data_IF_863692313046
#
_entry.id   IF_863692313046
#
_cell.length_a   1.000
_cell.length_b   1.000
_cell.length_c   1.000
_cell.angle_alpha   90.00
_cell.angle_beta   90.00
_cell.angle_gamma   90.00
#
_symmetry.space_group_name_H-M   'P 1'
#
loop_
_entity.id
_entity.type
_entity.pdbx_description
1 polymer ?
#
# COMPACT_ATOMS: atom_id res chain seq x y z
N UNK A 1 13.70 10.78 -9.74
CA UNK A 1 12.34 11.05 -9.68
C UNK A 1 11.37 10.16 -10.71
N UNK A 2 11.56 8.41 -10.61
CA UNK A 2 10.68 7.76 -11.33
C UNK A 2 9.70 8.39 -11.65
N UNK A 3 9.11 9.30 -12.67
CA UNK A 3 7.54 9.02 -12.86
C UNK A 3 6.90 8.10 -13.44
N UNK A 4 5.70 7.66 -13.06
CA UNK A 4 5.23 6.61 -13.22
C UNK A 4 5.01 5.90 -14.82
N UNK A 5 4.88 7.28 -15.71
CA UNK A 5 5.58 6.97 -17.01
C UNK A 5 7.09 6.14 -17.14
N UNK A 6 8.45 6.03 -16.38
CA UNK A 6 9.34 5.44 -16.02
C UNK A 6 9.01 3.96 -15.68
N UNK A 7 8.40 3.84 -15.05
CA UNK A 7 7.81 2.65 -14.45
C UNK A 7 7.27 1.33 -15.13
N UNK A 8 6.20 2.43 -15.89
CA UNK A 8 5.48 1.46 -17.35
C UNK A 8 6.38 1.44 -18.28
N UNK A 9 6.95 2.05 -18.90
CA UNK A 9 8.21 1.19 -19.47
C UNK A 9 9.09 0.80 -19.15
N UNK A 10 9.93 0.29 -18.47
CA UNK A 10 10.84 -0.28 -17.58
C UNK A 10 9.92 -1.68 -17.27
N UNK A 11 8.42 -1.85 -17.07
CA UNK A 11 7.97 -3.27 -16.78
C UNK A 11 8.12 -3.78 -18.19
N UNK A 12 7.22 -2.98 -19.18
CA UNK A 12 7.14 -3.86 -20.61
C UNK A 12 8.45 -3.99 -20.97
N UNK A 13 9.78 -3.58 -20.86
CA UNK A 13 10.58 -4.31 -21.34
C UNK A 13 11.18 -5.35 -20.40
N UNK A 14 10.57 -5.79 -19.48
CA UNK A 14 11.04 -6.69 -18.36
C UNK A 14 10.29 -8.72 -19.33
N UNK A 15 11.03 -9.51 -19.25
CA UNK A 15 10.98 -10.68 -20.32
C UNK A 15 10.24 -11.47 -19.04
N UNK A 16 9.35 -11.84 -19.20
CA UNK A 16 8.23 -12.95 -18.35
C UNK A 16 8.84 -14.22 -17.99
N UNK A 17 9.98 -14.52 -18.64
CA UNK A 17 10.57 -15.88 -18.59
C UNK A 17 11.70 -15.85 -17.37
N UNK A 18 12.37 -14.33 -17.81
CA UNK A 18 13.37 -14.35 -16.51
C UNK A 18 13.00 -13.87 -15.10
N UNK A 19 12.15 -12.81 -15.54
CA UNK A 19 11.49 -12.31 -13.70
C UNK A 19 9.91 -12.62 -13.51
N UNK A 20 9.38 -13.13 -12.58
CA UNK A 20 8.37 -13.32 -12.04
C UNK A 20 7.73 -12.05 -11.27
N UNK A 21 8.23 -11.46 -10.44
CA UNK A 21 8.34 -10.45 -9.67
C UNK A 21 9.13 -9.06 -9.49
N UNK A 22 7.98 -8.01 -9.77
CA UNK A 22 8.43 -6.55 -9.42
C UNK A 22 8.38 -6.32 -7.75
N UNK A 23 9.41 -5.85 -7.93
CA UNK A 23 10.05 -4.68 -6.28
C UNK A 23 9.97 -3.43 -6.82
N UNK A 24 9.08 -2.60 -5.75
CA UNK A 24 9.02 -1.31 -5.81
C UNK A 24 9.13 -0.67 -4.23
N UNK A 25 10.50 -0.38 -4.48
CA UNK A 25 11.31 0.23 -3.11
C UNK A 25 10.85 2.04 -3.27
N UNK A 26 11.21 2.35 -2.12
CA UNK A 26 10.49 4.12 -1.88
C UNK A 26 12.47 4.36 -1.97
N UNK A 27 12.21 5.63 -2.76
CA UNK A 27 13.44 6.17 -3.24
C UNK A 27 14.05 7.23 -1.91
N UNK A 28 13.23 6.65 -0.94
CA UNK A 28 13.46 7.04 0.43
C UNK A 28 14.22 5.92 1.37
N UNK A 29 14.18 4.92 0.77
CA UNK A 29 14.18 2.91 1.46
C UNK A 29 16.01 3.29 1.62
N UNK A 30 16.36 2.88 2.69
CA UNK A 30 18.16 3.08 3.42
C UNK A 30 18.65 1.49 3.57
N UNK A 31 17.36 0.87 4.08
CA UNK A 31 18.24 -0.15 3.95
C UNK A 31 17.05 -1.15 4.74
N UNK A 32 17.31 -2.95 4.56
CA UNK A 32 16.53 -4.05 4.21
C UNK A 32 16.40 -4.98 5.49
N UNK A 33 15.19 -5.10 5.93
CA UNK A 33 15.77 -6.42 7.13
C UNK A 33 16.52 -7.64 6.70
N UNK A 34 17.27 -8.28 7.18
CA UNK A 34 17.61 -10.00 6.94
C UNK A 34 16.78 -11.02 5.89
N UNK A 35 17.07 -11.63 5.13
CA UNK A 35 16.29 -12.42 4.92
C UNK A 35 14.67 -11.45 3.91
N UNK A 36 15.32 -10.29 3.56
CA UNK A 36 13.93 -9.45 2.70
C UNK A 36 13.33 -10.31 1.84
N UNK A 37 14.19 -10.84 0.57
CA UNK A 37 13.67 -11.31 -0.35
C UNK A 37 13.11 -12.89 -0.05
N UNK A 38 13.86 -13.33 0.80
CA UNK A 38 13.38 -14.63 0.95
C UNK A 38 11.97 -14.88 1.40
N UNK A 39 11.88 -14.01 2.12
CA UNK A 39 9.99 -13.37 2.85
C UNK A 39 9.55 -13.19 1.80
N UNK A 40 9.74 -12.51 0.50
CA UNK A 40 9.16 -12.13 -0.01
C UNK A 40 8.45 -13.35 -1.22
N UNK A 41 9.71 -14.22 -1.78
CA UNK A 41 9.80 -15.09 -2.48
C UNK A 41 8.69 -16.45 -2.14
N UNK A 42 8.82 -16.46 -0.44
CA UNK A 42 7.89 -17.61 -0.16
C UNK A 42 6.69 -17.14 -0.25
N UNK A 43 6.48 -15.76 0.36
CA UNK A 43 4.69 -15.37 0.56
C UNK A 43 4.41 -15.35 -1.44
N UNK A 44 5.41 -15.20 -2.02
CA UNK A 44 5.11 -15.24 -3.41
C UNK A 44 5.09 -16.53 -4.06
N UNK A 45 5.55 -17.74 -3.61
CA UNK A 45 5.18 -18.97 -3.65
C UNK A 45 4.17 -19.89 -2.99
N UNK A 46 3.56 -19.06 -2.00
CA UNK A 46 2.07 -19.09 -1.64
C UNK A 46 1.17 -18.67 -2.52
N UNK A 47 1.43 -18.40 -3.64
CA UNK A 47 0.58 -17.92 -4.70
C UNK A 47 -0.06 -16.22 -4.10
N UNK A 48 0.44 -15.42 -3.42
CA UNK A 48 0.18 -14.26 -3.06
C UNK A 48 0.68 -13.50 -4.16
N UNK A 49 0.02 -12.71 -5.43
CA UNK A 49 0.26 -12.09 -6.10
C UNK A 49 0.71 -10.34 -5.45
N UNK A 50 0.43 -9.97 -4.88
CA UNK A 50 0.44 -8.79 -5.00
C UNK A 50 0.89 -8.71 -2.60
N UNK A 51 2.06 -8.02 -2.48
CA UNK A 51 2.68 -8.20 -1.28
C UNK A 51 2.65 -6.43 -1.29
N UNK A 52 2.65 -6.16 0.22
CA UNK A 52 3.03 -5.05 0.49
C UNK A 52 3.69 -5.27 1.93
N UNK A 53 4.70 -4.25 1.87
CA UNK A 53 6.01 -4.82 2.83
C UNK A 53 5.66 -3.38 4.10
N UNK A 54 6.46 -3.83 5.69
CA UNK A 54 6.27 -3.06 6.14
C UNK A 54 7.34 -2.08 5.88
N UNK A 55 6.99 -0.62 6.45
CA UNK A 55 7.74 0.62 5.82
C UNK A 55 8.25 1.33 7.48
N UNK A 56 9.17 1.64 8.14
CA UNK A 56 9.29 1.79 9.30
C UNK A 56 10.61 3.24 8.81
N UNK A 57 9.94 4.30 9.22
CA UNK A 57 11.10 5.41 9.51
C UNK A 57 11.53 5.83 10.54
N UNK A 58 12.84 5.95 10.22
CA UNK A 58 13.94 6.19 10.87
C UNK A 58 14.26 7.25 11.36
N UNK A 59 14.29 8.63 10.66
CA UNK A 59 14.09 9.83 11.08
C UNK A 59 12.95 10.23 11.79
N UNK A 60 13.21 10.09 13.16
CA UNK A 60 12.44 10.66 14.40
C UNK A 60 12.90 12.04 15.15
N UNK A 61 13.89 12.50 14.52
CA UNK A 61 14.43 14.11 15.05
C UNK A 61 13.20 14.81 14.97
N UNK A 62 12.72 15.78 15.90
CA UNK A 62 11.57 16.47 15.63
C UNK A 62 9.94 16.43 16.11
N UNK A 63 9.47 17.18 16.79
CA UNK A 63 7.98 16.39 16.76
C UNK A 63 7.03 16.27 15.50
N UNK A 64 7.19 16.50 14.34
CA UNK A 64 6.53 16.42 13.32
C UNK A 64 6.72 14.94 12.71
N UNK A 65 8.16 14.42 12.35
CA UNK A 65 8.69 12.95 12.29
C UNK A 65 8.52 12.05 13.05
N UNK A 66 8.69 12.52 14.53
CA UNK A 66 8.08 11.52 15.37
C UNK A 66 6.83 11.64 15.21
N UNK A 67 5.98 12.11 14.99
CA UNK A 67 4.02 11.88 14.94
C UNK A 67 3.99 11.38 13.99
N UNK A 68 4.71 11.89 12.84
CA UNK A 68 3.86 11.00 10.78
C UNK A 68 4.80 9.33 11.33
N UNK A 69 6.08 8.90 12.11
CA UNK A 69 6.12 7.30 12.64
C UNK A 69 4.88 6.85 13.40
N UNK A 70 4.79 7.62 14.18
CA UNK A 70 3.80 6.74 14.93
C UNK A 70 2.27 6.78 14.43
N UNK A 71 1.74 7.78 13.34
CA UNK A 71 0.94 7.62 12.34
C UNK A 71 0.89 6.51 11.01
N UNK A 72 2.09 6.27 11.04
CA UNK A 72 2.51 5.70 9.98
C UNK A 72 2.39 3.87 11.00
N UNK A 73 2.75 3.96 12.32
CA UNK A 73 2.88 2.32 12.81
C UNK A 73 1.17 1.91 13.00
N UNK A 74 0.68 2.94 13.32
CA UNK A 74 -0.68 2.98 13.57
C UNK A 74 -1.97 2.07 12.39
N UNK A 75 -1.43 2.81 10.83
CA UNK A 75 -1.73 2.33 10.04
C UNK A 75 -1.06 0.95 9.50
N UNK A 76 -0.33 0.75 9.91
CA UNK A 76 0.51 -0.90 9.23
C UNK A 76 -0.51 -1.53 10.66
N UNK A 77 -0.48 -1.24 11.62
CA UNK A 77 -0.97 -2.53 12.93
C UNK A 77 -2.68 -2.79 12.32
N UNK A 78 -3.74 -1.49 12.63
CA UNK A 78 -4.56 -1.47 12.53
C UNK A 78 -5.06 -1.64 10.54
N UNK A 79 -4.62 -0.94 10.04
CA UNK A 79 -5.28 -1.27 8.63
C UNK A 79 -4.46 -2.09 7.38
N UNK A 80 -3.33 -2.30 8.13
CA UNK A 80 -2.69 -3.94 6.99
C UNK A 80 -2.81 -5.39 8.02
N UNK A 81 -2.02 -5.05 8.91
CA UNK A 81 -2.06 -5.70 10.39
C UNK A 81 -3.13 -6.80 10.54
N UNK A 82 -4.43 -5.43 10.90
CA UNK A 82 -5.78 -5.91 11.33
C UNK A 82 -6.25 -6.93 10.22
N UNK A 83 -6.12 -5.84 8.94
CA UNK A 83 -7.14 -6.51 7.84
C UNK A 83 -6.44 -7.81 7.32
N UNK A 84 -5.50 -8.26 7.28
CA UNK A 84 -5.25 -9.87 6.70
C UNK A 84 -5.33 -10.80 7.66
N UNK A 85 -5.22 -10.27 8.90
CA UNK A 85 -5.66 -11.12 10.06
C UNK A 85 -6.88 -11.53 9.81
N UNK A 86 -8.17 -10.65 9.66
CA UNK A 86 -9.10 -10.86 9.04
C UNK A 86 -9.67 -11.68 8.12
N UNK A 87 -8.93 -11.67 7.68
CA UNK A 87 -8.58 -12.70 5.78
C UNK A 87 -9.25 -11.42 4.57
N UNK A 88 -9.09 -10.03 5.30
CA UNK A 88 -9.28 -8.65 4.25
C UNK A 88 -7.85 -8.58 3.71
N UNK A 89 -8.01 -7.92 2.31
CA UNK A 89 -6.75 -7.67 1.55
C UNK A 89 -6.18 -6.58 2.59
N UNK A 90 -5.13 -6.13 2.61
CA UNK A 90 -4.18 -5.48 2.77
C UNK A 90 -4.15 -3.72 2.03
N UNK A 91 -3.65 -2.48 2.73
CA UNK A 91 -3.40 -1.39 1.85
C UNK A 91 -2.44 -1.51 1.31
N UNK A 92 -2.44 -1.08 -0.34
CA UNK A 92 -1.20 -0.65 -0.97
C UNK A 92 -0.58 0.70 -0.53
N UNK A 93 0.30 1.15 -0.38
CA UNK A 93 1.20 2.25 -0.19
C UNK A 93 1.65 3.19 -1.52
N UNK A 94 1.67 2.72 -2.16
CA UNK A 94 2.05 3.14 -3.34
C UNK A 94 3.66 2.68 -4.03
N UNK A 95 4.34 2.38 -2.85
CA UNK A 95 5.74 2.25 -2.53
C UNK A 95 5.84 0.86 -1.73
N UNK A 96 7.46 0.33 -1.41
CA UNK A 96 7.17 -0.64 -0.89
C UNK A 96 6.63 -1.83 -0.85
N UNK A 97 6.51 -2.03 -1.81
CA UNK A 97 5.65 -3.27 -2.43
C UNK A 97 6.28 -4.26 -3.79
N UNK A 98 5.67 -5.46 -3.41
CA UNK A 98 6.02 -6.58 -4.35
C UNK A 98 4.91 -7.15 -5.10
N UNK A 99 4.87 -7.13 -6.69
CA UNK A 99 3.56 -7.35 -7.37
C UNK A 99 3.92 -8.31 -8.45
N UNK A 100 3.52 -9.20 -9.25
CA UNK A 100 3.50 -10.03 -9.86
C UNK A 100 3.63 -9.22 -11.06
N UNK A 101 4.67 -9.97 -12.39
CA UNK A 101 5.14 -8.70 -13.22
C UNK A 101 4.13 -9.24 -14.46
N UNK A 102 3.35 -10.32 -14.54
CA UNK A 102 2.44 -10.71 -15.44
C UNK A 102 1.25 -9.96 -15.19
N UNK A 103 0.77 -10.03 -14.17
CA UNK A 103 -0.06 -9.55 -13.57
C UNK A 103 -0.24 -7.44 -14.36
N UNK A 104 1.09 -7.35 -13.15
CA UNK A 104 1.40 -5.60 -14.09
C UNK A 104 1.76 -5.56 -14.91
N UNK A 105 2.01 -6.24 -15.96
CA UNK A 105 2.26 -6.02 -17.70
C UNK A 105 0.94 -6.06 -18.58
N UNK A 106 -0.14 -7.16 -17.71
CA UNK A 106 -1.35 -7.17 -18.80
C UNK A 106 -2.51 -5.93 -17.58
N UNK A 107 -2.23 -5.15 -16.87
CA UNK A 107 -3.26 -4.54 -16.05
C UNK A 107 -2.52 -2.50 -16.06
N UNK A 108 -1.49 -2.42 -16.35
CA UNK A 108 -0.81 -1.67 -16.56
C UNK A 108 -0.85 -0.83 -18.13
N UNK A 109 -2.28 -0.44 -18.42
CA UNK A 109 -2.12 0.05 -19.70
C UNK A 109 -1.84 1.16 -20.14
N UNK A 110 -1.95 2.39 -18.41
CA UNK A 110 -1.13 3.61 -19.20
C UNK A 110 -0.65 4.17 -17.48
N UNK A 111 0.21 5.46 -17.77
CA UNK A 111 0.81 5.85 -16.55
C UNK A 111 0.17 6.54 -15.64
N UNK A 112 -1.52 6.72 -15.83
CA UNK A 112 -2.39 7.42 -14.59
C UNK A 112 -2.92 6.36 -13.86
N UNK A 113 -2.81 4.59 -13.64
CA UNK A 113 -3.90 3.54 -13.78
C UNK A 113 -3.39 3.70 -12.13
N UNK A 114 -4.51 4.02 -11.26
CA UNK A 114 -4.27 4.04 -10.07
C UNK A 114 -4.15 1.60 -9.74
N UNK A 115 -2.99 1.12 -9.55
CA UNK A 115 -2.61 -0.01 -9.41
C UNK A 115 -3.24 -0.65 -8.27
N UNK A 116 -3.47 -0.26 -7.07
CA UNK A 116 -4.63 -0.47 -5.72
C UNK A 116 -5.88 -0.55 -6.15
N UNK A 117 -6.35 0.48 -6.90
CA UNK A 117 -7.76 0.46 -7.13
C UNK A 117 -8.19 -0.74 -8.51
N UNK A 118 -6.89 -0.88 -9.21
CA UNK A 118 -7.05 -2.53 -10.23
C UNK A 118 -7.47 -3.71 -9.34
N UNK A 119 -6.05 -4.05 -8.46
CA UNK A 119 -5.95 -5.23 -7.60
C UNK A 119 -7.47 -5.07 -6.80
N UNK A 120 -8.21 -4.23 -6.04
CA UNK A 120 -9.04 -4.38 -5.58
C UNK A 120 -10.46 -4.70 -6.55
N UNK A 121 -10.53 -4.06 -7.71
CA UNK A 121 -11.91 -3.73 -8.50
C UNK A 121 -11.04 -5.40 -9.41
N UNK A 122 -10.15 -6.10 -9.40
CA UNK A 122 -10.37 -7.71 -9.90
C UNK A 122 -10.13 -8.65 -8.59
N UNK A 123 -10.74 -8.35 -7.54
CA UNK A 123 -10.64 -8.91 -6.10
C UNK A 123 -9.18 -9.26 -5.96
N UNK A 124 -8.25 -9.20 -6.70
CA UNK A 124 -6.70 -9.50 -5.95
C UNK A 124 -6.34 -9.15 -4.66
N UNK A 125 -6.44 -10.27 -4.09
CA UNK A 125 -5.59 -10.53 -2.59
C UNK A 125 -4.35 -9.90 -2.73
N UNK A 126 -4.27 -8.45 -1.77
CA UNK A 126 -2.99 -8.16 -1.42
C UNK A 126 -2.56 -8.79 -0.06
N UNK A 127 -1.54 -9.46 -0.36
CA UNK A 127 -1.21 -9.27 1.83
C UNK A 127 -0.12 -8.62 2.02
N UNK A 128 0.37 -8.28 3.65
CA UNK A 128 0.88 -7.35 4.43
C UNK A 128 2.38 -8.29 5.06
N UNK A 129 3.64 -7.83 4.55
CA UNK A 129 4.25 -8.99 5.28
C UNK A 129 4.71 -8.07 6.38
N UNK A 130 4.51 -8.11 7.78
CA UNK A 130 5.29 -6.92 8.77
C UNK A 130 6.74 -7.72 8.78
N UNK A 131 7.16 -9.10 8.47
CA UNK A 131 8.81 -9.63 9.00
C UNK A 131 9.76 -8.75 7.61
N UNK A 132 9.30 -8.58 6.64
CA UNK A 132 10.14 -7.75 5.59
C UNK A 132 9.72 -6.14 5.86
N UNK A 133 11.25 -6.26 6.09
CA UNK A 133 10.90 -4.63 6.63
C UNK A 133 12.07 -3.58 5.95
N UNK A 134 11.50 -2.44 5.35
CA UNK A 134 12.28 -1.41 4.79
C UNK A 134 11.93 -0.37 5.55
N UNK A 135 13.24 0.00 5.96
CA UNK A 135 13.98 1.17 6.44
C UNK A 135 13.94 2.31 5.56
N UNK A 136 13.01 3.34 5.97
CA UNK A 136 13.22 4.64 5.07
C UNK A 136 13.33 5.98 5.52
N UNK A 137 14.49 7.02 5.33
CA UNK A 137 14.65 8.27 5.93
C UNK A 137 13.64 9.11 6.73
N UNK A 138 12.40 9.48 5.31
CA UNK A 138 11.24 10.17 5.42
C UNK A 138 10.32 9.71 5.14
N UNK A 139 9.27 9.31 5.25
CA UNK A 139 7.90 9.01 4.56
C UNK A 139 7.86 9.89 3.69
N UNK A 140 7.74 8.90 2.69
CA UNK A 140 7.56 9.27 1.11
C UNK A 140 6.18 10.39 0.86
N UNK A 141 6.10 11.63 0.67
CA UNK A 141 5.35 12.23 0.08
C UNK A 141 4.64 12.07 -0.78
N UNK A 142 3.28 11.13 -0.76
CA UNK A 142 2.40 10.70 -1.56
C UNK A 142 1.15 12.13 -2.12
N UNK A 143 1.00 12.41 -3.07
CA UNK A 143 -0.10 13.37 -3.37
C UNK A 143 -1.22 12.66 -3.94
N UNK A 144 -1.49 12.03 -3.09
CA UNK A 144 -2.55 10.77 -3.45
C UNK A 144 -4.47 11.38 -2.67
N UNK A 145 -4.19 12.26 -1.86
CA UNK A 145 -5.44 12.74 -1.44
C UNK A 145 -6.67 13.60 -2.58
N UNK A 146 -6.63 13.46 -3.98
CA UNK A 146 -7.74 13.98 -4.30
C UNK A 146 -8.24 13.34 -5.02
N UNK A 147 -8.31 12.13 -4.95
CA UNK A 147 -9.43 10.70 -5.60
C UNK A 147 -10.38 10.18 -4.74
N UNK A 148 -10.29 10.63 -3.59
CA UNK A 148 -11.61 9.78 -3.02
C UNK A 148 -12.89 10.06 -3.70
N UNK A 149 -13.69 10.93 -3.80
CA UNK A 149 -14.84 10.89 -4.10
C UNK A 149 -15.09 10.22 -5.34
N UNK A 150 -14.55 10.00 -6.67
CA UNK A 150 -14.65 9.01 -7.26
C UNK A 150 -14.30 7.33 -6.92
N UNK A 151 -13.80 7.75 -5.72
CA UNK A 151 -14.20 5.86 -4.87
C UNK A 151 -15.03 5.76 -4.55
N UNK A 152 -15.69 6.61 -3.98
CA UNK A 152 -16.92 6.29 -3.21
C UNK A 152 -17.91 5.85 -4.26
N UNK A 153 -18.27 6.34 -5.14
CA UNK A 153 -19.21 5.61 -6.22
C UNK A 153 -19.16 4.62 -6.38
N UNK A 154 -18.47 3.95 -6.30
CA UNK A 154 -18.03 2.30 -6.64
C UNK A 154 -18.62 1.38 -5.05
N UNK A 155 -19.38 2.20 -4.47
CA UNK A 155 -19.56 1.17 -2.72
C UNK A 155 -20.20 0.36 -2.96
N UNK A 156 -21.77 1.15 -3.94
CA UNK A 156 -22.90 0.38 -3.75
C UNK A 156 -22.51 -0.91 -4.76
N UNK A 157 -21.86 -0.76 -6.09
CA UNK A 157 -21.53 -1.52 -7.23
C UNK A 157 -20.70 -2.56 -6.68
N UNK A 158 -19.72 -2.28 -5.79
CA UNK A 158 -18.69 -2.99 -5.01
C UNK A 158 -19.76 -4.23 -4.29
N UNK A 159 -20.38 -3.83 -3.57
CA UNK A 159 -21.43 -4.33 -2.13
C UNK A 159 -22.03 -5.59 -2.94
N UNK A 160 -22.86 -5.14 -4.11
CA UNK A 160 -23.41 -6.27 -5.14
C UNK A 160 -22.59 -7.17 -5.71
N UNK A 161 -21.21 -6.50 -5.75
CA UNK A 161 -20.59 -7.88 -6.24
C UNK A 161 -19.89 -8.38 -5.44
N UNK A 162 -20.27 -8.71 -4.27
CA UNK A 162 -19.50 -9.13 -3.35
C UNK A 162 -18.28 -9.46 -2.77
N UNK A 163 -17.50 -7.73 -3.33
CA UNK A 163 -16.32 -7.52 -3.13
C UNK A 163 -16.25 -6.30 -1.55
N UNK A 164 -15.96 -7.22 -0.64
CA UNK A 164 -15.72 -6.88 0.16
C UNK A 164 -14.61 -6.30 0.63
N UNK A 165 -13.47 -6.77 0.35
CA UNK A 165 -12.21 -6.15 0.37
C UNK A 165 -12.20 -4.60 -0.14
N UNK A 166 -13.02 -4.24 -1.35
CA UNK A 166 -13.23 -3.48 -1.81
C UNK A 166 -14.10 -2.31 -1.41
N UNK A 167 -14.88 -3.36 -0.86
CA UNK A 167 -15.93 -2.27 0.32
C UNK A 167 -15.00 -1.46 1.61
N UNK A 168 -14.72 -2.37 2.27
CA UNK A 168 -13.82 -2.15 3.26
C UNK A 168 -12.53 -1.39 2.79
N UNK A 169 -11.92 -0.95 1.76
CA UNK A 169 -10.75 -0.08 1.53
C UNK A 169 -11.84 1.06 1.42
N UNK A 170 -13.02 1.06 0.88
CA UNK A 170 -13.56 2.60 0.31
C UNK A 170 -14.11 3.39 1.75
N UNK A 171 -14.46 2.09 2.85
CA UNK A 171 -14.93 3.21 4.11
C UNK A 171 -13.67 3.25 4.86
N UNK A 172 -12.34 2.58 4.60
CA UNK A 172 -11.64 2.81 5.40
C UNK A 172 -10.61 4.26 4.91
N UNK A 173 -11.32 4.79 3.32
CA UNK A 173 -10.98 5.86 2.92
C UNK A 173 -11.76 7.48 3.90
N UNK A 174 -13.12 6.73 3.89
CA UNK A 174 -13.79 7.81 4.84
C UNK A 174 -13.53 7.99 6.49
N UNK A 175 -12.49 7.28 6.81
CA UNK A 175 -12.42 7.19 8.08
C UNK A 175 -10.70 8.69 7.96
N UNK A 176 -11.58 9.38 8.99
CA UNK A 176 -9.75 10.93 8.88
C UNK A 176 -8.44 9.99 9.58
N UNK A 177 -7.65 10.99 8.98
CA UNK A 177 -6.81 10.84 9.69
C UNK A 177 -6.19 10.99 11.06
N UNK A 178 -5.48 10.26 11.65
CA UNK A 178 -5.14 9.82 13.28
C UNK A 178 -5.11 11.08 13.94
N UNK A 179 -4.12 12.48 13.01
CA UNK A 179 -4.33 13.62 13.54
C UNK A 179 -5.57 14.43 13.37
N UNK A 180 -6.37 14.13 12.49
CA UNK A 180 -7.55 14.95 12.86
C UNK A 180 -8.88 14.15 13.88
N UNK A 181 -8.82 12.61 13.59
CA UNK A 181 -9.32 12.50 14.68
C UNK A 181 -8.81 12.59 16.34
N UNK A 182 -7.11 13.05 16.44
CA UNK A 182 -6.94 13.64 17.64
C UNK A 182 -7.47 15.02 18.16
N UNK A 183 -7.60 15.77 16.26
CA UNK A 183 -7.74 17.18 16.98
C UNK A 183 -9.50 17.14 17.71
N UNK A 184 -10.33 16.15 16.81
CA UNK A 184 -11.78 16.28 16.72
C UNK A 184 -11.62 15.95 18.28
N UNK A 185 -11.38 14.39 19.01
CA UNK A 185 -11.28 14.57 19.91
C UNK A 185 -10.71 15.17 21.48
N UNK A 186 -9.66 16.08 21.07
CA UNK A 186 -9.42 17.48 22.10
C UNK A 186 -10.60 18.76 22.13
N UNK A 187 -10.90 18.87 20.79
CA UNK A 187 -11.80 19.88 20.91
C UNK A 187 -13.20 19.44 22.03
N UNK A 188 -13.24 18.41 21.36
CA UNK A 188 -14.70 17.48 22.34
C UNK A 188 -14.35 17.20 23.55
N UNK A 189 -13.47 17.44 24.00
CA UNK A 189 -12.74 16.87 25.69
C UNK A 189 -12.83 18.47 26.08
N UNK A 190 -12.85 19.62 25.06
CA UNK A 190 -12.47 21.38 26.14
C UNK A 190 -13.73 22.03 25.77
N UNK A 191 -14.65 21.28 25.22
CA UNK A 191 -16.58 21.44 25.39
C UNK A 191 -16.84 21.09 26.53
#
# INVERSE_FOLDING_TARGET
>A
FFTYNDLHQGINTLDREHYQLVLILSNTAISLSPLFLEKIYNAYDAGIQAIQLHTVIENRKGFCNRFRAICKEIKNSLFRAGNTQFGLSSNLSGTNMAIDLGWLQNNLRSSKTNIERKLFRKNVYIDYLPDAIVYCQSSPVHPYRRRLRKTASYFFPSLLEGNWNFCNRIVQHLIPSPLKMCIFVSVWTLL
#
